data_IF_713210748131
#
_entry.id   IF_713210748131
#
_cell.length_a   1.000
_cell.length_b   1.000
_cell.length_c   1.000
_cell.angle_alpha   90.00
_cell.angle_beta   90.00
_cell.angle_gamma   90.00
#
_symmetry.space_group_name_H-M   'P 1'
#
loop_
_entity.id
_entity.type
_entity.pdbx_description
1 polymer ?
#
# COMPACT_ATOMS: atom_id res chain seq x y z
N UNK A 1 -31.07 1.33 -4.03
CA UNK A 1 -30.85 0.01 -2.57
C UNK A 1 -31.16 -0.98 -2.51
N UNK A 2 -33.04 -1.21 -2.99
CA UNK A 2 -33.56 -2.18 -2.07
C UNK A 2 -33.69 -3.02 -3.09
N UNK A 3 -32.83 -3.36 -4.33
CA UNK A 3 -32.28 -4.94 -5.20
C UNK A 3 -31.08 -5.46 -4.97
N UNK A 4 -30.11 -5.12 -3.59
CA UNK A 4 -29.05 -5.59 -3.41
C UNK A 4 -29.01 -6.23 -1.81
N UNK A 5 -29.94 -5.89 -0.66
CA UNK A 5 -30.42 -5.61 0.49
C UNK A 5 -29.21 -5.61 1.26
N UNK A 6 -28.63 -4.20 0.98
CA UNK A 6 -27.34 -3.62 1.31
C UNK A 6 -27.47 -2.07 1.89
N UNK A 7 -27.63 -1.69 2.86
CA UNK A 7 -27.90 -0.37 4.12
C UNK A 7 -26.95 0.88 3.04
N UNK A 8 -27.41 1.87 3.25
CA UNK A 8 -26.84 3.23 2.74
C UNK A 8 -25.32 3.37 3.46
N UNK A 9 -24.93 2.69 4.62
CA UNK A 9 -23.61 2.85 4.99
C UNK A 9 -23.00 1.79 4.24
N UNK A 10 -23.64 0.74 4.16
CA UNK A 10 -22.58 -0.60 3.53
C UNK A 10 -22.26 0.39 1.99
N UNK A 11 -23.08 1.19 1.35
CA UNK A 11 -22.86 1.52 0.10
C UNK A 11 -21.83 2.47 -0.07
N UNK A 12 -21.88 3.25 1.05
CA UNK A 12 -20.36 4.38 1.33
C UNK A 12 -19.38 3.61 1.88
N UNK A 13 -19.15 2.54 2.27
CA UNK A 13 -18.24 1.48 2.85
C UNK A 13 -17.63 1.13 1.21
N UNK A 14 -18.37 -0.11 0.65
CA UNK A 14 -18.07 -0.17 -0.64
C UNK A 14 -17.20 0.82 -1.45
N UNK A 15 -17.96 1.90 -1.49
CA UNK A 15 -17.19 3.69 -2.12
C UNK A 15 -16.35 4.10 -1.72
N UNK A 16 -15.38 3.80 -0.60
CA UNK A 16 -14.33 4.04 -0.47
C UNK A 16 -13.42 3.33 -0.05
N UNK A 17 -13.59 1.61 -0.37
CA UNK A 17 -12.70 0.89 -0.27
C UNK A 17 -12.15 0.98 -1.73
N UNK A 18 -13.21 0.90 -2.81
CA UNK A 18 -13.14 0.95 -3.99
C UNK A 18 -12.70 2.19 -4.25
N UNK A 19 -12.33 3.03 -4.18
CA UNK A 19 -11.49 4.54 -4.19
C UNK A 19 -9.71 4.33 -3.64
N UNK A 20 -9.76 3.30 -2.42
CA UNK A 20 -8.58 2.97 -1.87
C UNK A 20 -7.72 2.13 -2.58
N UNK A 21 -8.54 0.83 -3.07
CA UNK A 21 -7.87 0.17 -4.55
C UNK A 21 -7.64 0.98 -5.98
N UNK A 22 -8.14 1.95 -6.02
CA UNK A 22 -8.30 2.53 -7.46
C UNK A 22 -6.80 3.64 -7.46
N UNK A 23 -6.83 4.07 -6.23
CA UNK A 23 -5.48 4.53 -5.84
C UNK A 23 -3.96 3.92 -5.65
N UNK A 24 -4.36 2.54 -5.20
CA UNK A 24 -3.00 1.60 -5.41
C UNK A 24 -2.66 1.26 -6.54
N UNK A 25 -4.13 1.00 -7.61
CA UNK A 25 -4.00 1.01 -8.70
C UNK A 25 -2.90 1.88 -9.76
N UNK A 26 -3.12 3.17 -9.32
CA UNK A 26 -2.61 4.34 -9.90
C UNK A 26 -1.45 4.39 -9.73
N UNK A 27 -0.90 3.93 -8.49
CA UNK A 27 0.52 4.06 -7.53
C UNK A 27 1.06 2.43 -8.31
N UNK A 28 0.33 1.64 -8.59
CA UNK A 28 1.14 0.47 -9.64
C UNK A 28 1.35 0.44 -10.55
N UNK A 29 1.02 1.50 -11.53
CA UNK A 29 0.86 2.33 -12.33
C UNK A 29 2.39 3.07 -12.42
N UNK A 30 2.29 4.35 -11.62
CA UNK A 30 3.39 5.30 -11.54
C UNK A 30 4.86 4.04 -11.44
N UNK A 31 4.81 3.46 -10.43
CA UNK A 31 5.90 2.20 -10.29
C UNK A 31 6.52 2.06 -11.77
N UNK A 32 5.48 1.13 -12.47
CA UNK A 32 5.44 0.71 -13.74
C UNK A 32 6.40 1.60 -14.59
N UNK A 33 5.52 2.84 -14.28
CA UNK A 33 6.25 3.71 -15.39
C UNK A 33 7.82 4.03 -15.10
N UNK A 34 8.10 4.38 -13.68
CA UNK A 34 9.06 4.64 -13.20
C UNK A 34 10.61 3.67 -13.49
N UNK A 35 9.87 2.14 -13.55
CA UNK A 35 10.88 1.26 -13.77
C UNK A 35 11.30 0.93 -14.75
N UNK A 36 10.23 1.12 -16.05
CA UNK A 36 11.13 1.42 -17.52
C UNK A 36 12.12 2.08 -17.60
N UNK A 37 12.34 3.25 -16.65
CA UNK A 37 13.31 4.37 -16.90
C UNK A 37 14.55 3.93 -16.28
N UNK A 38 14.71 3.20 -15.33
CA UNK A 38 15.82 2.46 -15.03
C UNK A 38 17.20 1.38 -15.44
N UNK A 39 18.03 1.77 -15.85
CA UNK A 39 18.88 1.04 -15.90
C UNK A 39 19.13 -0.52 -15.04
N UNK A 40 18.78 -1.23 -14.90
CA UNK A 40 18.92 -2.21 -13.54
C UNK A 40 20.15 -2.74 -13.34
N UNK A 41 21.17 -2.66 -14.16
CA UNK A 41 22.39 -2.55 -14.41
C UNK A 41 23.41 -2.02 -13.41
N UNK A 42 22.66 -0.76 -12.97
CA UNK A 42 23.94 0.15 -12.18
C UNK A 42 22.74 0.37 -11.02
N UNK A 43 22.16 -0.35 -11.37
CA UNK A 43 21.38 -0.86 -9.16
C UNK A 43 21.57 -1.68 -8.48
N UNK A 44 22.69 -1.06 -7.29
CA UNK A 44 23.33 -1.92 -6.66
C UNK A 44 22.63 -3.07 -5.75
N UNK A 45 22.71 -4.17 -5.63
CA UNK A 45 21.84 -5.58 -5.36
C UNK A 45 21.35 -5.02 -4.08
N UNK A 46 21.60 -4.22 -2.75
CA UNK A 46 21.39 -4.10 -1.49
C UNK A 46 20.05 -2.93 -2.08
N UNK A 47 20.11 -2.17 -2.42
CA UNK A 47 19.14 -1.12 -2.40
C UNK A 47 18.31 -1.95 -3.23
N UNK A 48 18.66 -2.35 -4.20
CA UNK A 48 16.99 -3.84 -4.99
C UNK A 48 16.47 -4.13 -3.73
N UNK A 49 17.53 -5.13 -3.25
CA UNK A 49 16.70 -6.00 -1.75
C UNK A 49 15.86 -5.55 -0.85
N UNK A 50 16.69 -4.19 -0.62
CA UNK A 50 15.25 -2.72 0.28
C UNK A 50 14.40 -2.55 -0.13
N UNK A 51 14.23 -1.92 -1.82
CA UNK A 51 12.75 -1.67 -1.99
C UNK A 51 12.01 -2.88 -2.08
N UNK A 52 12.73 -3.89 -2.48
CA UNK A 52 11.89 -5.77 -2.39
C UNK A 52 11.20 -5.54 -1.48
N UNK A 53 12.14 -5.80 -0.15
CA UNK A 53 11.25 -5.67 0.93
C UNK A 53 10.42 -4.82 1.30
N UNK A 54 10.61 -3.75 1.16
CA UNK A 54 9.22 -2.66 1.28
C UNK A 54 8.34 -3.41 0.61
N UNK A 55 8.21 -3.18 -0.80
CA UNK A 55 7.20 -3.80 -1.54
C UNK A 55 6.69 -4.85 -0.96
N UNK A 56 7.07 -6.03 -0.67
CA UNK A 56 6.50 -7.04 0.27
C UNK A 56 5.60 -7.10 1.53
N UNK A 57 6.14 -5.94 1.97
CA UNK A 57 5.83 -5.60 3.23
C UNK A 57 4.38 -4.92 2.95
N UNK A 58 4.33 -3.81 2.14
CA UNK A 58 3.21 -3.23 1.60
C UNK A 58 2.17 -4.12 1.11
N UNK A 59 2.65 -5.04 0.46
CA UNK A 59 1.53 -6.04 -0.36
C UNK A 59 1.02 -7.14 0.74
N UNK A 60 1.57 -7.43 1.86
CA UNK A 60 0.83 -8.29 2.90
C UNK A 60 0.34 -7.25 3.62
N UNK A 61 0.60 -5.94 3.97
CA UNK A 61 -0.67 -4.87 4.90
C UNK A 61 -1.80 -4.69 3.24
N UNK A 62 -1.87 -4.91 2.20
CA UNK A 62 -3.04 -4.76 1.98
C UNK A 62 -3.40 -6.09 1.51
N UNK A 63 -3.31 -7.36 1.51
CA UNK A 63 -3.77 -8.54 1.47
C UNK A 63 -4.56 -8.69 2.93
N UNK A 64 -4.11 -8.46 4.00
CA UNK A 64 -4.88 -8.48 5.49
C UNK A 64 -5.59 -7.46 5.87
N UNK A 65 -5.51 -6.14 4.86
CA UNK A 65 -6.51 -5.11 5.33
C UNK A 65 -8.07 -5.71 3.95
N UNK A 66 -7.61 -6.66 2.95
CA UNK A 66 -9.16 -6.96 2.44
C UNK A 66 -9.39 -8.36 2.93
N UNK A 67 -8.55 -9.61 4.03
CA UNK A 67 -8.67 -10.48 4.51
C UNK A 67 -9.50 -9.95 5.59
N UNK A 68 -9.09 -9.02 6.37
CA UNK A 68 -10.18 -8.17 7.89
C UNK A 68 -11.29 -7.58 7.20
N UNK A 69 -11.14 -7.28 5.88
CA UNK A 69 -12.70 -6.52 5.96
C UNK A 69 -14.07 -7.76 5.09
N UNK A 70 -13.17 -8.74 4.11
CA UNK A 70 -14.47 -9.90 3.75
C UNK A 70 -14.19 -10.98 5.34
N UNK A 71 -13.34 -11.25 6.19
CA UNK A 71 -13.82 -11.94 7.49
C UNK A 71 -14.63 -11.02 8.83
N UNK A 72 -14.65 -9.61 8.20
CA UNK A 72 -15.14 -8.76 9.60
C UNK A 72 -14.35 -9.14 10.82
N UNK A 73 -12.99 -8.95 10.85
CA UNK A 73 -11.62 -9.24 12.01
C UNK A 73 -11.31 -7.97 11.98
N UNK A 74 -11.84 -7.86 13.14
CA UNK A 74 -11.35 -6.28 13.71
C UNK A 74 -10.14 -6.28 14.51
N UNK A 75 -9.57 -7.22 15.32
CA UNK A 75 -8.39 -8.16 15.61
C UNK A 75 -7.29 -7.80 14.34
N UNK A 76 -7.69 -8.30 13.19
CA UNK A 76 -6.76 -8.10 12.19
C UNK A 76 -6.81 -7.03 11.52
N UNK A 77 -7.92 -5.78 11.54
CA UNK A 77 -7.44 -4.39 11.07
C UNK A 77 -6.69 -4.08 11.93
N UNK A 78 -6.71 -4.03 13.07
CA UNK A 78 -6.26 -3.93 14.05
C UNK A 78 -4.35 -3.69 14.09
N UNK A 79 -4.12 -5.45 13.79
CA UNK A 79 -2.70 -5.44 13.67
C UNK A 79 -2.28 -4.85 12.02
N UNK A 80 -3.40 -4.81 11.27
CA UNK A 80 -2.79 -3.91 9.91
C UNK A 80 -2.24 -2.85 9.72
N UNK A 81 -2.97 -1.87 11.05
CA UNK A 81 -3.03 -0.19 11.16
C UNK A 81 -1.37 -0.19 12.19
N UNK A 82 -1.35 -1.22 13.18
CA UNK A 82 -0.11 -1.41 13.36
C UNK A 82 1.06 -1.95 13.30
N UNK A 83 1.13 -2.21 12.04
CA UNK A 83 1.88 -3.13 10.87
C UNK A 83 2.41 -1.94 10.19
N UNK A 84 2.02 -0.88 10.09
CA UNK A 84 2.25 0.25 9.04
C UNK A 84 3.16 1.15 9.45
N UNK A 85 3.90 0.63 10.57
CA UNK A 85 5.48 1.26 11.45
C UNK A 85 6.22 0.82 10.92
N UNK A 86 6.22 -1.01 10.44
CA UNK A 86 7.26 -1.56 9.94
C UNK A 86 7.70 -1.01 8.53
N UNK A 87 6.50 -1.16 7.67
CA UNK A 87 6.77 -0.38 6.51
C UNK A 87 7.05 0.61 6.44
N UNK A 88 6.77 1.64 7.26
CA UNK A 88 7.23 3.09 7.08
C UNK A 88 9.27 3.18 7.26
N UNK A 89 9.53 2.51 8.57
CA UNK A 89 10.76 2.10 9.04
C UNK A 89 11.40 1.27 8.00
N UNK A 90 10.76 0.73 7.09
CA UNK A 90 11.38 -0.09 5.60
C UNK A 90 11.90 0.83 4.79
N UNK A 91 11.10 1.80 4.38
CA UNK A 91 11.30 2.96 3.17
C UNK A 91 12.01 3.86 3.56
N UNK A 92 12.04 4.29 4.92
CA UNK A 92 12.88 5.44 5.42
C UNK A 92 14.53 4.73 5.48
N UNK A 93 14.56 3.07 5.68
CA UNK A 93 15.96 2.94 5.87
C UNK A 93 16.52 2.83 4.44
N UNK A 94 16.02 2.95 3.54
CA UNK A 94 16.39 2.69 1.86
C UNK A 94 17.15 4.22 1.36
N UNK A 95 18.63 3.82 1.45
CA UNK A 95 19.82 4.85 0.96
C UNK A 95 19.91 5.10 -0.13
N UNK A 96 19.36 5.93 -0.86
CA UNK A 96 19.62 6.16 -1.99
C UNK A 96 21.08 7.03 -2.51
N UNK A 97 21.58 6.74 -3.28
CA UNK A 97 22.60 7.81 -3.53
C UNK A 97 22.39 8.73 -4.38
N UNK A 98 22.66 10.29 -3.91
CA UNK A 98 22.39 11.37 -3.97
C UNK A 98 22.67 11.91 -5.44
N UNK A 99 24.03 11.56 -5.94
CA UNK A 99 24.29 11.73 -7.25
C UNK A 99 23.94 10.21 -8.28
N UNK A 100 23.20 9.44 -7.82
CA UNK A 100 22.32 8.31 -8.90
C UNK A 100 21.62 9.49 -9.70
N UNK A 101 21.57 8.89 -11.13
CA UNK A 101 20.62 9.17 -11.96
C UNK A 101 19.61 8.93 -11.87
N UNK A 102 19.29 8.12 -11.39
CA UNK A 102 17.89 7.54 -11.07
C UNK A 102 17.39 8.00 -9.80
N UNK A 103 17.41 8.89 -9.22
CA UNK A 103 17.48 9.41 -7.86
C UNK A 103 15.78 9.52 -7.43
N UNK A 104 15.30 9.99 -8.99
CA UNK A 104 14.23 10.88 -8.67
C UNK A 104 12.50 9.30 -8.71
N UNK A 105 13.68 8.76 -9.95
CA UNK A 105 12.59 7.45 -10.47
C UNK A 105 12.71 6.58 -9.23
N UNK A 106 13.48 6.37 -8.53
CA UNK A 106 14.00 5.31 -7.19
C UNK A 106 12.98 5.70 -5.98
N UNK A 107 12.73 6.99 -5.98
CA UNK A 107 11.70 8.06 -5.00
C UNK A 107 10.75 7.70 -5.35
N UNK A 108 9.90 8.27 -6.42
CA UNK A 108 8.64 7.69 -6.89
C UNK A 108 8.15 6.40 -6.47
N UNK A 109 9.15 5.39 -6.74
CA UNK A 109 9.17 4.08 -6.52
C UNK A 109 9.01 3.67 -4.90
N UNK A 110 9.85 4.32 -4.27
CA UNK A 110 9.51 3.73 -2.24
C UNK A 110 8.28 4.46 -2.26
N UNK A 111 7.93 5.85 -2.84
CA UNK A 111 7.19 6.56 -2.46
C UNK A 111 5.50 5.67 -2.58
N UNK A 112 5.24 5.14 -4.13
CA UNK A 112 3.93 4.28 -4.36
C UNK A 112 4.26 3.23 -3.82
N UNK A 113 5.45 2.51 -3.21
CA UNK A 113 5.19 1.16 -2.03
C UNK A 113 4.60 1.64 -0.64
N UNK A 114 5.37 2.88 -0.01
CA UNK A 114 4.53 3.82 1.19
C UNK A 114 3.00 3.45 0.73
N UNK A 115 2.72 4.62 -0.46
CA UNK A 115 1.30 4.61 -0.12
C UNK A 115 0.27 3.52 -0.32
N UNK A 116 0.49 2.22 -0.85
CA UNK A 116 -0.14 1.37 -1.00
C UNK A 116 -0.25 1.10 0.62
N UNK A 117 0.61 0.95 1.34
CA UNK A 117 0.57 0.16 2.69
C UNK A 117 -0.46 1.53 3.77
N UNK A 118 -0.12 2.65 3.02
CA UNK A 118 -1.10 3.62 4.02
C UNK A 118 -2.35 3.30 3.37
N UNK A 119 -2.85 3.26 2.13
CA UNK A 119 -4.13 2.87 2.03
C UNK A 119 -5.22 1.85 2.21
N UNK A 120 -4.31 0.60 2.26
CA UNK A 120 -4.40 -0.76 3.28
C UNK A 120 -5.14 -0.03 4.90
N UNK A 121 -3.78 0.67 5.35
CA UNK A 121 -4.62 1.40 6.47
C UNK A 121 -5.70 1.94 7.07
N UNK A 122 -5.97 2.29 5.66
CA UNK A 122 -7.27 3.21 5.35
C UNK A 122 -8.33 2.40 5.42
N UNK A 123 -8.30 1.19 4.18
CA UNK A 123 -9.20 0.28 4.42
C UNK A 123 -9.30 -0.26 5.90
N UNK A 124 -8.39 -0.38 6.87
CA UNK A 124 -8.26 -1.07 8.14
C UNK A 124 -9.61 -0.07 8.74
N UNK A 125 -8.91 1.34 9.11
CA UNK A 125 -9.84 2.10 9.68
C UNK A 125 -11.28 2.18 9.26
N UNK A 126 -11.57 1.45 8.18
CA UNK A 126 -13.20 1.83 7.62
C UNK A 126 -13.72 0.57 8.17
N UNK A 127 -13.54 -0.64 8.50
CA UNK A 127 -13.19 -2.04 9.49
C UNK A 127 -13.70 -1.50 10.58
N UNK A 128 -13.33 -0.79 11.13
CA UNK A 128 -13.06 -0.78 12.88
C UNK A 128 -13.96 0.41 13.08
N UNK A 129 -14.36 1.32 11.96
CA UNK A 129 -15.26 2.57 12.21
C UNK A 129 -16.73 1.85 11.96
N UNK A 130 -16.78 0.82 11.26
CA UNK A 130 -17.90 0.15 11.25
C UNK A 130 -18.73 -0.60 11.40
N UNK A 131 -18.28 -1.54 12.47
CA UNK A 131 -18.10 -2.60 13.25
C UNK A 131 -18.62 -2.61 14.97
N UNK A 132 -18.37 -1.16 15.31
CA UNK A 132 -18.38 -0.20 16.34
C UNK A 132 -19.43 0.20 16.39
#
# INVERSE_FOLDING_TARGET
CQKLNITLEDASNYKFISRFLERIGDHAVKIAKNVILIDYQKIDKELYENIMKASEISLELLNMSLDAWLQKDLNLANENIESIKKLTEACNTIKINPNSEYLVEIGFIIESIRRTGEYSSDISEIIINNLI
#
